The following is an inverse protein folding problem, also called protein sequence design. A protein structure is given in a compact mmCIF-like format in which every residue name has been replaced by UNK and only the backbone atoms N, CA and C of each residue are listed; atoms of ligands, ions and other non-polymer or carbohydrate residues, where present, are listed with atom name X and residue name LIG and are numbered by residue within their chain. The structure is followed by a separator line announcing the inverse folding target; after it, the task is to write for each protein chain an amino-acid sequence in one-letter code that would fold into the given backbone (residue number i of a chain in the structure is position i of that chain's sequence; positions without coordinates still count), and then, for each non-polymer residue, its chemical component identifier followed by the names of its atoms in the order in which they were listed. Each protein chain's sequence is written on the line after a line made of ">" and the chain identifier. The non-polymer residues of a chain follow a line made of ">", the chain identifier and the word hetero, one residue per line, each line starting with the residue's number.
data_IF_472509580981
#
_entry.id   IF_472509580981
#
_cell.length_a   1.000
_cell.length_b   1.000
_cell.length_c   1.000
_cell.angle_alpha   90.00
_cell.angle_beta   90.00
_cell.angle_gamma   90.00
#
_symmetry.space_group_name_H-M   'P 1'
#
loop_
_entity.id
_entity.type
_entity.pdbx_description
1 polymer ?
#
# COMPACT_ATOMS: atom_id res chain seq x y z
N UNK A 1 2.35 -7.55 2.62
CA UNK A 1 1.67 -6.75 1.63
C UNK A 1 1.93 -5.69 0.74
N UNK A 2 1.89 -5.62 -0.57
CA UNK A 2 2.65 -5.00 -1.63
C UNK A 2 1.08 -3.45 -1.90
N UNK A 3 1.06 -2.75 -2.42
CA UNK A 3 0.95 -1.79 -2.82
C UNK A 3 0.70 -0.65 -4.09
N UNK A 4 0.03 -0.25 -5.18
CA UNK A 4 0.48 0.86 -5.91
C UNK A 4 0.48 2.11 -4.67
N UNK A 5 1.19 2.81 -5.43
CA UNK A 5 1.51 4.59 -4.85
C UNK A 5 0.03 5.44 -5.51
N UNK A 6 0.73 5.85 -6.49
CA UNK A 6 -0.50 6.78 -7.01
C UNK A 6 -2.36 6.05 -6.68
N UNK A 7 -3.05 7.08 -6.01
CA UNK A 7 -4.40 6.42 -6.15
C UNK A 7 -4.60 5.97 -4.48
N UNK A 8 -3.58 5.29 -4.31
CA UNK A 8 -3.83 4.87 -2.48
C UNK A 8 -2.88 5.69 -1.66
N UNK A 9 -1.59 5.98 -1.89
CA UNK A 9 -0.96 7.04 -0.67
C UNK A 9 -1.81 8.11 -1.87
N UNK A 10 -1.57 8.64 -2.29
CA UNK A 10 -2.30 10.24 -2.81
C UNK A 10 -3.63 9.83 -3.36
N UNK A 11 -4.33 10.82 -3.59
CA UNK A 11 -5.79 10.93 -4.22
C UNK A 11 -5.14 11.22 -6.22
N UNK A 12 -4.49 10.80 -6.45
CA UNK A 12 -4.05 10.30 -7.79
C UNK A 12 -3.90 11.83 -8.44
N UNK A 13 -4.14 12.85 -7.80
CA UNK A 13 -2.98 14.29 -8.23
C UNK A 13 -2.07 14.93 -8.19
N UNK A 14 -1.34 15.36 -8.88
CA UNK A 14 -0.26 16.15 -9.06
C UNK A 14 -0.42 17.49 -9.26
N UNK A 15 0.48 18.48 -8.35
CA UNK A 15 0.39 19.92 -8.37
C UNK A 15 1.64 19.94 -9.30
N UNK A 16 1.24 20.59 -10.33
CA UNK A 16 2.24 21.07 -11.57
C UNK A 16 2.68 22.55 -11.67
N UNK A 17 4.14 22.82 -11.25
CA UNK A 17 4.37 23.90 -11.24
C UNK A 17 4.47 24.49 -12.44
N UNK A 18 4.96 25.89 -13.00
CA UNK A 18 5.37 26.27 -14.39
C UNK A 18 6.40 25.55 -15.27
N UNK A 19 7.21 25.17 -14.36
CA UNK A 19 8.53 24.58 -14.29
C UNK A 19 8.79 23.28 -14.49
N UNK A 20 7.37 22.58 -14.59
CA UNK A 20 6.79 21.03 -14.75
C UNK A 20 7.43 20.24 -13.84
N UNK A 21 7.85 20.67 -12.69
CA UNK A 21 7.88 19.78 -11.45
C UNK A 21 6.83 19.54 -10.64
N UNK A 22 6.51 18.77 -10.47
CA UNK A 22 5.47 17.53 -9.75
C UNK A 22 5.62 17.65 -8.27
N UNK A 23 4.61 17.97 -7.25
CA UNK A 23 4.40 17.82 -5.90
C UNK A 23 3.24 16.90 -5.69
N UNK A 24 3.70 16.15 -5.01
CA UNK A 24 1.95 15.28 -4.21
C UNK A 24 1.48 15.63 -2.61
N UNK A 25 0.41 14.88 -2.62
CA UNK A 25 -0.05 15.06 -0.77
C UNK A 25 -0.16 13.86 -0.34
N UNK A 26 0.35 13.74 0.25
CA UNK A 26 0.37 12.03 0.84
C UNK A 26 -0.57 12.41 2.63
N UNK A 27 -0.72 11.28 3.40
CA UNK A 27 -1.32 11.47 4.85
C UNK A 27 -0.18 10.85 5.52
N UNK A 28 -0.04 11.66 6.41
CA UNK A 28 0.70 11.32 7.59
C UNK A 28 -0.17 10.29 8.40
N UNK A 29 -1.25 9.89 8.30
CA UNK A 29 -1.79 9.07 8.96
C UNK A 29 -2.41 7.23 8.78
N UNK A 30 -1.48 7.60 7.23
CA UNK A 30 -1.04 6.07 6.41
C UNK A 30 0.21 5.90 7.12
N UNK A 31 0.89 7.09 7.07
CA UNK A 31 2.33 6.64 7.86
C UNK A 31 2.64 5.59 9.18
N UNK A 32 1.38 6.26 10.06
CA UNK A 32 0.98 5.52 10.79
C UNK A 32 0.99 4.04 11.11
N UNK A 33 -0.07 4.12 10.13
CA UNK A 33 -0.69 2.77 9.94
C UNK A 33 0.23 1.65 9.87
N UNK A 34 1.06 2.12 8.27
CA UNK A 34 2.09 1.41 7.62
C UNK A 34 3.27 1.09 8.71
N UNK A 35 3.65 2.23 9.89
CA UNK A 35 4.40 1.79 11.05
C UNK A 35 4.16 0.65 11.69
N UNK A 36 2.90 0.53 12.06
CA UNK A 36 2.31 0.03 12.92
C UNK A 36 2.45 -1.77 12.33
N UNK A 37 2.34 -1.79 11.18
CA UNK A 37 1.76 -3.26 10.53
C UNK A 37 3.52 -3.99 10.66
N UNK A 38 4.52 -2.81 9.95
CA UNK A 38 6.03 -3.59 10.17
C UNK A 38 6.30 -3.68 11.23
N UNK A 39 5.65 -3.30 12.42
CA UNK A 39 5.87 -3.09 14.12
C UNK A 39 5.29 -4.56 14.55
N UNK A 40 3.87 -5.17 13.89
CA UNK A 40 4.02 -6.90 13.67
C UNK A 40 4.40 -7.70 13.20
N UNK A 41 5.28 -7.32 12.24
CA UNK A 41 6.51 -8.41 11.72
C UNK A 41 5.39 -8.51 10.02
N UNK A 42 4.78 -7.43 9.53
CA UNK A 42 4.38 -7.16 8.31
C UNK A 42 5.23 -6.50 7.28
N UNK A 43 5.61 -7.83 6.23
CA UNK A 43 6.79 -7.08 5.16
C UNK A 43 5.52 -5.87 4.41
N UNK A 44 6.17 -4.87 4.39
CA UNK A 44 5.50 -3.81 2.98
C UNK A 44 6.68 -3.24 1.93
N UNK A 45 5.70 -3.41 0.91
CA UNK A 45 6.66 -2.45 -0.30
C UNK A 45 5.56 -2.04 -1.45
N UNK A 46 6.24 -0.83 -2.11
CA UNK A 46 5.46 -0.62 -2.91
C UNK A 46 6.00 -0.94 -4.95
N UNK A 47 4.90 -1.21 -5.08
CA UNK A 47 4.74 -1.33 -6.75
C UNK A 47 4.62 0.01 -7.87
N UNK A 48 5.80 0.23 -8.54
CA UNK A 48 5.42 1.60 -9.16
C UNK A 48 5.89 0.92 -10.45
N UNK A 49 5.16 1.36 -11.99
CA UNK A 49 5.58 0.87 -13.41
C UNK A 49 6.86 1.90 -13.57
N UNK A 50 6.59 2.94 -13.24
CA UNK A 50 7.97 4.04 -13.77
C UNK A 50 9.17 4.17 -12.46
N UNK A 51 10.13 4.82 -12.62
CA UNK A 51 10.86 5.30 -11.27
C UNK A 51 10.27 6.91 -11.24
N UNK A 52 9.77 7.49 -9.85
CA UNK A 52 9.10 8.83 -9.65
C UNK A 52 10.02 9.29 -8.22
N UNK A 53 10.79 10.26 -8.58
CA UNK A 53 11.56 10.88 -7.37
C UNK A 53 10.58 10.96 -6.23
N UNK A 54 9.63 11.47 -5.91
CA UNK A 54 8.79 11.96 -5.05
C UNK A 54 7.95 10.63 -4.41
N UNK A 55 8.21 9.60 -5.36
CA UNK A 55 7.25 7.88 -4.66
C UNK A 55 8.42 7.52 -3.98
N UNK A 56 9.65 7.94 -4.38
CA UNK A 56 11.12 6.68 -4.22
C UNK A 56 11.18 7.80 -2.87
N UNK A 57 11.39 8.63 -2.79
CA UNK A 57 11.58 9.53 -1.34
C UNK A 57 10.59 9.51 0.04
N UNK A 58 9.49 9.17 -0.81
CA UNK A 58 8.15 9.24 0.17
C UNK A 58 8.25 7.86 0.59
N UNK A 59 8.34 6.87 -0.32
CA UNK A 59 8.33 5.16 0.15
C UNK A 59 10.12 5.51 1.12
N UNK A 60 11.07 5.66 0.84
CA UNK A 60 12.65 5.86 1.78
C UNK A 60 11.88 6.82 3.02
N UNK A 61 11.37 7.26 3.23
CA UNK A 61 10.44 8.20 4.42
C UNK A 61 10.05 6.92 5.41
N UNK A 62 9.31 6.49 4.75
CA UNK A 62 8.43 5.42 5.03
C UNK A 62 9.08 4.23 5.58
N UNK A 63 10.74 3.78 5.02
CA UNK A 63 11.11 2.64 4.90
C UNK A 63 10.18 1.56 4.31
N UNK A 64 9.68 2.08 3.43
CA UNK A 64 8.60 0.53 2.69
C UNK A 64 9.89 0.83 1.36
N UNK A 65 10.24 -0.91 1.08
CA UNK A 65 10.77 -0.51 -0.81
C UNK A 65 9.98 -0.27 -1.87
N UNK A 66 10.55 0.35 -2.91
CA UNK A 66 9.84 0.70 -3.87
C UNK A 66 10.37 -0.41 -4.97
N UNK A 67 9.56 -1.04 -5.58
CA UNK A 67 10.15 -1.51 -6.75
C UNK A 67 9.41 -1.58 -7.49
N UNK A 68 10.32 -0.95 -8.71
CA UNK A 68 10.14 -0.05 -10.23
C UNK A 68 10.08 -1.28 -11.41
N UNK A 69 9.49 -1.25 -12.54
CA UNK A 69 9.27 -1.71 -13.62
C UNK A 69 7.99 -2.20 -14.36
N UNK A 70 8.50 -2.63 -15.56
CA UNK A 70 7.20 -2.60 -16.38
C UNK A 70 5.90 -2.73 -16.73
N UNK A 71 5.87 -4.15 -15.68
CA UNK A 71 4.59 -4.66 -15.36
C UNK A 71 4.80 -5.04 -14.04
N UNK A 72 3.28 -4.99 -13.24
CA UNK A 72 2.78 -4.90 -11.47
C UNK A 72 2.84 -6.54 -11.13
N UNK A 73 2.34 -7.43 -12.06
CA UNK A 73 2.55 -8.66 -11.45
C UNK A 73 3.89 -9.59 -11.44
N UNK A 74 5.00 -9.56 -12.30
CA UNK A 74 5.81 -10.11 -12.33
C UNK A 74 6.82 -10.17 -11.14
N UNK A 75 6.56 -8.43 -11.41
CA UNK A 75 7.31 -8.21 -9.58
C UNK A 75 6.75 -8.23 -8.45
N UNK A 76 5.35 -8.51 -8.57
CA UNK A 76 4.56 -8.80 -7.12
C UNK A 76 4.77 -10.78 -6.87
N UNK A 77 4.66 -11.30 -8.23
CA UNK A 77 5.03 -12.77 -7.86
C UNK A 77 6.42 -13.00 -7.28
N UNK A 78 7.44 -12.51 -8.01
CA UNK A 78 8.68 -12.45 -7.64
C UNK A 78 9.31 -11.67 -5.59
N UNK A 79 8.64 -10.80 -5.51
CA UNK A 79 8.47 -10.42 -4.13
C UNK A 79 8.03 -11.82 -3.46
N UNK A 80 6.86 -12.19 -3.70
CA UNK A 80 6.24 -13.12 -2.71
C UNK A 80 7.43 -14.22 -2.70
N UNK A 81 7.86 -14.82 -4.13
CA UNK A 81 8.88 -15.37 -4.10
C UNK A 81 10.38 -15.32 -3.14
N UNK A 82 10.50 -14.19 -2.83
CA UNK A 82 11.71 -13.76 -2.77
C UNK A 82 11.99 -13.82 -0.90
N UNK A 83 10.21 -13.11 -0.65
CA UNK A 83 10.24 -13.53 0.83
C UNK A 83 9.64 -14.50 1.63
N UNK A 84 9.63 -15.69 0.26
CA UNK A 84 9.47 -17.18 0.54
C UNK A 84 8.18 -17.33 1.04
N UNK A 85 6.92 -16.63 0.71
CA UNK A 85 5.40 -16.58 1.15
C UNK A 85 4.94 -17.18 0.20
N UNK A 86 3.44 -17.83 0.26
CA UNK A 86 2.43 -18.06 -0.78
C UNK A 86 2.27 -16.86 -0.90
N UNK A 87 0.82 -16.78 -2.05
CA UNK A 87 0.04 -16.10 -2.38
C UNK A 87 -1.07 -15.81 -1.86
N UNK A 88 -1.50 -16.78 -0.63
CA UNK A 88 -2.58 -16.82 0.03
C UNK A 88 -2.38 -16.01 1.28
N UNK A 89 -1.05 -15.84 1.84
CA UNK A 89 0.12 -14.55 2.63
C UNK A 89 0.21 -13.17 2.30
N UNK A 90 -0.35 -13.43 0.86
CA UNK A 90 0.26 -12.17 0.32
C UNK A 90 -0.84 -11.42 -0.18
N UNK A 91 -0.84 -9.94 0.77
CA UNK A 91 -2.14 -8.76 -0.06
C UNK A 91 -2.00 -7.74 -0.75
N UNK A 92 -2.22 -7.49 -1.70
CA UNK A 92 -2.10 -6.30 -2.76
C UNK A 92 -3.30 -4.92 -2.78
N UNK A 93 -2.70 -3.90 -2.51
CA UNK A 93 -4.00 -2.90 -2.63
C UNK A 93 -3.70 -1.82 -3.66
N UNK A 94 -4.95 -1.92 -4.82
CA UNK A 94 -4.40 -0.96 -6.32
C UNK A 94 -5.72 -0.50 -6.23
N UNK A 95 -5.84 0.43 -7.48
CA UNK A 95 -7.04 1.34 -7.58
C UNK A 95 -7.34 1.22 -9.28
N UNK A 96 -6.34 0.72 -9.77
CA UNK A 96 -6.95 1.42 -11.56
C UNK A 96 -6.74 -0.04 -12.20
N UNK A 97 -6.80 0.00 -13.43
CA UNK A 97 -6.82 -1.05 -14.54
C UNK A 97 -5.33 -2.06 -14.54
N UNK A 98 -4.33 -1.31 -14.16
CA UNK A 98 -2.78 -1.73 -14.31
C UNK A 98 -2.40 -2.49 -13.01
N UNK A 99 -3.84 -2.52 -12.25
CA UNK A 99 -3.45 -3.40 -10.58
C UNK A 99 -4.17 -4.63 -10.48
N UNK A 100 -5.37 -4.95 -11.55
CA UNK A 100 -6.58 -5.73 -11.91
C UNK A 100 -5.17 -7.33 -11.23
N UNK A 101 -4.34 -7.42 -12.39
CA UNK A 101 -3.54 -9.01 -12.58
C UNK A 101 -3.13 -8.85 -10.73
N UNK A 102 -2.74 -8.15 -10.02
CA UNK A 102 -1.99 -7.90 -9.14
C UNK A 102 -3.06 -8.56 -7.81
N UNK A 103 -4.10 -7.56 -7.96
CA UNK A 103 -5.29 -8.04 -7.29
C UNK A 103 -5.81 -9.31 -7.20
N UNK A 104 -6.39 -10.05 -8.41
CA UNK A 104 -6.36 -11.50 -9.07
C UNK A 104 -5.54 -12.24 -8.28
N UNK A 105 -3.84 -11.85 -8.30
CA UNK A 105 -2.91 -13.33 -7.88
C UNK A 105 -3.04 -12.61 -6.71
N UNK A 106 -3.43 -11.97 -5.79
CA UNK A 106 -3.22 -11.48 -4.18
C UNK A 106 -4.09 -12.71 -3.56
N UNK A 107 -3.83 -12.96 -2.00
CA UNK A 107 -4.30 -13.97 -1.14
C UNK A 107 -5.57 -12.88 -0.27
N UNK A 108 -5.34 -11.77 -0.48
CA UNK A 108 -6.29 -10.52 -0.09
C UNK A 108 -6.16 -9.52 -0.87
N UNK A 109 -7.08 -8.93 -1.76
CA UNK A 109 -7.27 -8.14 -2.80
C UNK A 109 -8.21 -6.88 -2.21
N UNK A 110 -7.41 -5.50 -2.20
CA UNK A 110 -7.46 -4.79 -1.57
C UNK A 110 -8.00 -3.53 -2.42
N UNK A 111 -9.02 -2.64 -2.27
CA UNK A 111 -9.17 -1.19 -2.94
C UNK A 111 -9.63 0.21 -2.46
N UNK A 112 -9.69 1.39 -2.79
CA UNK A 112 -9.97 2.16 -2.14
C UNK A 112 -11.92 2.95 -2.50
N UNK A 113 -12.04 3.55 -1.96
CA UNK A 113 -13.69 3.87 -2.32
C UNK A 113 -13.71 4.69 -3.53
N UNK A 114 -12.86 5.36 -3.99
CA UNK A 114 -12.86 5.88 -5.53
C UNK A 114 -11.95 5.51 -6.61
N UNK A 115 -11.12 3.97 -6.28
CA UNK A 115 -10.84 3.19 -7.20
C UNK A 115 -11.74 2.70 -8.71
N UNK A 116 -10.96 2.11 -9.17
CA UNK A 116 -12.25 1.92 -10.62
C UNK A 116 -12.92 0.82 -10.30
N UNK A 117 -13.58 0.51 -10.70
CA UNK A 117 -15.07 -0.14 -10.58
C UNK A 117 -14.67 -1.71 -10.45
N UNK A 118 -14.01 -1.53 -11.72
CA UNK A 118 -13.55 -3.77 -12.37
C UNK A 118 -12.54 -3.62 -10.68
N UNK A 119 -11.74 -3.34 -10.22
CA UNK A 119 -10.89 -3.26 -9.27
C UNK A 119 -11.50 -3.43 -7.86
N UNK A 120 -12.73 -3.12 -7.40
CA UNK A 120 -14.13 -2.72 -6.63
C UNK A 120 -14.33 -4.31 -6.67
N UNK A 121 -15.08 -4.74 -8.00
CA UNK A 121 -15.86 -6.25 -8.03
C UNK A 121 -14.95 -7.02 -7.58
N UNK A 122 -13.76 -6.95 -7.83
CA UNK A 122 -12.87 -8.29 -7.42
C UNK A 122 -11.89 -8.53 -5.94
N UNK A 123 -12.49 -7.06 -5.13
CA UNK A 123 -11.46 -6.83 -4.12
C UNK A 123 -12.10 -7.58 -2.65
N UNK A 124 -11.49 -8.31 -2.49
CA UNK A 124 -12.00 -8.80 -0.77
C UNK A 124 -12.72 -7.73 0.17
N UNK A 125 -11.73 -6.35 0.42
CA UNK A 125 -12.27 -5.29 0.79
C UNK A 125 -12.24 -4.08 0.26
N UNK A 126 -13.03 -3.34 0.24
CA UNK A 126 -13.27 -1.87 -0.52
C UNK A 126 -13.20 -0.72 0.78
N UNK A 127 -12.35 0.04 0.49
CA UNK A 127 -12.02 0.80 1.95
C UNK A 127 -13.41 1.84 1.80
N UNK A 128 -13.91 2.37 2.62
CA UNK A 128 -15.05 3.58 2.89
C UNK A 128 -13.98 5.01 2.75
N UNK A 129 -12.80 5.13 2.91
CA UNK A 129 -11.84 5.88 2.42
C UNK A 129 -11.28 6.01 1.01
N UNK A 130 -10.63 7.19 0.76
CA UNK A 130 -10.38 7.38 -0.68
C UNK A 130 -8.64 7.39 -0.53
N UNK A 131 -8.14 7.36 -1.81
CA UNK A 131 -6.99 7.35 -2.08
C UNK A 131 -6.09 8.70 -1.37
N UNK A 132 -5.20 8.77 -0.70
CA UNK A 132 -4.68 10.08 0.10
C UNK A 132 -5.23 10.46 1.19
N UNK A 133 -6.16 10.12 1.63
CA UNK A 133 -7.55 10.31 2.42
C UNK A 133 -7.70 9.22 3.34
N UNK A 134 -6.71 8.66 4.08
CA UNK A 134 -6.62 7.46 5.31
C UNK A 134 -6.91 6.04 4.56
N UNK A 135 -7.13 5.79 3.63
CA UNK A 135 -7.70 4.78 2.83
C UNK A 135 -6.59 3.59 3.27
N UNK A 136 -4.85 3.82 3.53
CA UNK A 136 -4.45 2.79 3.84
C UNK A 136 -3.82 2.82 5.24
N UNK A 137 -4.50 3.77 5.87
CA UNK A 137 -4.44 3.62 7.53
C UNK A 137 -5.83 2.54 7.70
N UNK A 138 -6.72 3.01 7.24
CA UNK A 138 -8.07 2.36 7.36
C UNK A 138 -7.50 1.05 6.80
N UNK A 139 -7.13 0.37 6.18
CA UNK A 139 -7.09 -1.20 5.95
C UNK A 139 -6.08 -1.36 6.80
N UNK A 140 -4.90 -0.80 7.64
CA UNK A 140 -4.02 -1.05 8.85
C UNK A 140 -4.31 -1.35 10.05
N UNK A 141 -5.94 -0.59 10.35
CA UNK A 141 -6.33 -0.55 11.41
C UNK A 141 -7.30 -2.31 11.31
N UNK A 142 -7.87 -2.23 10.57
CA UNK A 142 -8.42 -3.34 10.04
C UNK A 142 -7.61 -4.83 9.95
N UNK A 143 -6.38 -5.01 9.20
CA UNK A 143 -5.47 -6.06 9.34
C UNK A 143 -4.89 -6.22 10.98
N UNK A 144 -4.59 -5.15 11.75
CA UNK A 144 -4.60 -5.35 13.65
C UNK A 144 -5.50 -6.11 13.99
N UNK A 145 -6.46 -5.59 13.69
CA UNK A 145 -7.86 -5.61 14.45
C UNK A 145 -8.29 -7.61 14.23
N UNK A 146 -8.13 -7.73 13.16
CA UNK A 146 -8.30 -8.95 12.51
C UNK A 146 -7.19 -9.61 13.39
N UNK A 147 -5.76 -9.58 13.69
CA UNK A 147 -4.62 -10.28 14.40
C UNK A 147 -4.72 -10.23 15.79
N UNK A 148 -5.88 -9.52 15.97
CA UNK A 148 -5.71 -9.31 17.46
C UNK A 148 -4.69 -7.93 18.18
N UNK A 149 -4.22 -7.51 17.55
CA UNK A 149 -3.32 -6.78 17.81
C UNK A 149 -4.46 -5.12 17.99
N UNK A 150 -3.56 -4.41 18.80
CA UNK A 150 -3.78 -3.36 19.18
C UNK A 150 -2.76 -2.08 19.72
N UNK A 151 -3.14 -1.00 19.67
CA UNK A 151 -2.42 0.31 19.73
C UNK A 151 -1.57 -0.03 20.62
N UNK A 152 -1.92 -0.16 22.31
CA UNK A 152 -1.40 -0.31 23.69
C UNK A 152 -0.69 -1.84 23.81
N UNK A 153 -0.96 -3.07 23.00
CA UNK A 153 -0.30 -4.09 22.79
C UNK A 153 1.50 -3.92 22.17
N UNK A 154 1.13 -2.82 20.89
CA UNK A 154 1.91 -2.49 19.91
C UNK A 154 3.53 -1.74 21.34
N UNK A 155 2.70 -1.02 21.79
CA UNK A 155 3.64 0.32 22.06
C UNK A 155 4.12 -0.88 23.72
N UNK A 156 3.74 -1.15 24.49
CA UNK A 156 4.33 -2.05 25.23
C UNK A 156 5.08 -3.19 25.26
N UNK A 157 4.94 -3.60 23.84
CA UNK A 157 5.95 -4.90 23.07
C UNK A 157 7.43 -4.02 22.93
N UNK A 158 7.25 -2.76 22.57
CA UNK A 158 8.45 -2.05 21.84
C UNK A 158 9.26 -1.06 23.02
N UNK A 159 8.49 -0.62 24.42
CA UNK A 159 8.84 0.04 25.12
C UNK A 159 9.85 -1.07 26.01
N UNK A 160 9.06 -2.28 26.16
CA UNK A 160 10.23 -3.30 26.43
C UNK A 160 11.55 -3.82 26.42
N UNK A 161 11.92 -3.06 25.02
CA UNK A 161 13.34 -3.62 24.55
C UNK A 161 14.33 -2.81 24.46
#
# INVERSE_FOLDING_TARGET
>A
MAFDFDGIFTDAKVIIDQDGRESIICSRRDSLGTNQLKRIGIKLAVISMEPNPIVMKRCEKLKIECLVGNEKLPIFRNLIKREKLKASEAAFMGDDLNDLDCLEDAGLALTVADGAEQCKKIADYVTTKRGGDHAVREVCDVIMKTRGEDYENIYNKYEKK
#
